data_IF_263485714250
#
_entry.id   IF_263485714250
#
_cell.length_a   1.000
_cell.length_b   1.000
_cell.length_c   1.000
_cell.angle_alpha   90.00
_cell.angle_beta   90.00
_cell.angle_gamma   90.00
#
_symmetry.space_group_name_H-M   'P 1'
#
loop_
_entity.id
_entity.type
_entity.pdbx_description
1 polymer ?
#
# COMPACT_ATOMS: atom_id res chain seq x y z
N UNK A 1 -5.27 5.47 -11.39
CA UNK A 1 -4.07 6.22 -11.17
C UNK A 1 -3.00 5.33 -12.09
N UNK A 2 -2.66 4.30 -11.30
CA UNK A 2 -1.91 2.96 -12.24
C UNK A 2 -1.59 2.81 -13.69
N UNK A 3 -3.29 2.42 -13.54
CA UNK A 3 -2.92 2.47 -15.32
C UNK A 3 -2.63 3.79 -16.16
N UNK A 4 -2.81 5.12 -15.65
CA UNK A 4 -2.97 5.77 -16.47
C UNK A 4 -1.23 6.41 -16.46
N UNK A 5 -0.71 6.03 -15.35
CA UNK A 5 0.53 5.87 -14.79
C UNK A 5 1.39 5.15 -15.90
N UNK A 6 0.97 4.21 -16.33
CA UNK A 6 1.62 2.87 -16.78
C UNK A 6 1.70 3.60 -18.70
N UNK A 7 0.48 4.45 -18.78
CA UNK A 7 0.54 4.54 -20.55
C UNK A 7 1.50 5.63 -20.46
N UNK A 8 1.43 6.68 -19.34
CA UNK A 8 2.03 8.04 -19.71
C UNK A 8 3.46 7.58 -19.46
N UNK A 9 4.02 6.75 -18.61
CA UNK A 9 5.45 6.72 -18.04
C UNK A 9 5.91 5.67 -19.18
N UNK A 10 5.47 5.02 -20.10
CA UNK A 10 5.69 4.20 -20.69
C UNK A 10 5.66 4.55 -22.10
N UNK A 11 5.26 5.90 -22.53
CA UNK A 11 5.06 7.15 -23.64
C UNK A 11 6.76 7.31 -23.44
N UNK A 12 6.86 8.27 -22.34
CA UNK A 12 7.67 8.96 -21.97
C UNK A 12 8.72 8.57 -22.05
N UNK A 13 8.94 7.34 -21.15
CA UNK A 13 10.39 6.36 -21.32
C UNK A 13 10.83 5.84 -22.81
N UNK A 14 9.51 5.73 -23.61
CA UNK A 14 10.19 5.84 -24.86
C UNK A 14 10.47 6.77 -25.41
N UNK A 15 10.36 8.23 -25.78
CA UNK A 15 10.80 8.86 -25.89
C UNK A 15 12.48 8.97 -25.71
N UNK A 16 12.93 8.51 -24.52
CA UNK A 16 14.18 8.25 -23.91
C UNK A 16 14.85 7.30 -24.25
N UNK A 17 14.40 6.46 -25.17
CA UNK A 17 15.31 4.76 -25.40
C UNK A 17 15.25 4.08 -24.39
N UNK A 18 13.98 4.19 -23.35
CA UNK A 18 13.91 3.36 -22.59
C UNK A 18 12.61 2.98 -22.48
N UNK A 19 12.61 1.51 -21.71
CA UNK A 19 11.76 0.78 -21.74
C UNK A 19 11.02 0.51 -20.27
N UNK A 20 9.95 0.76 -20.25
CA UNK A 20 9.36 1.15 -18.71
C UNK A 20 8.72 -0.50 -18.50
N UNK A 21 9.45 -1.34 -17.18
CA UNK A 21 8.59 -2.38 -16.75
C UNK A 21 7.85 -2.20 -15.12
N UNK A 22 6.62 -2.46 -15.37
CA UNK A 22 5.79 -1.84 -14.30
C UNK A 22 5.78 -3.33 -13.61
N UNK A 23 5.64 -2.73 -11.81
CA UNK A 23 5.19 -3.62 -11.08
C UNK A 23 4.66 -3.05 -10.13
N UNK A 24 2.94 -3.72 -9.56
CA UNK A 24 1.92 -3.03 -8.72
C UNK A 24 2.02 -4.48 -7.71
N UNK A 25 2.38 -3.71 -6.26
CA UNK A 25 2.73 -4.22 -5.13
C UNK A 25 1.56 -3.99 -4.23
N UNK A 26 0.73 -5.35 -3.69
CA UNK A 26 -0.28 -5.35 -3.01
C UNK A 26 0.17 -6.20 -1.66
N UNK A 27 -0.95 -5.96 -0.46
CA UNK A 27 -0.53 -6.64 0.67
C UNK A 27 -2.04 -7.87 0.59
N UNK A 28 -2.92 -7.85 -0.14
CA UNK A 28 -4.25 -8.77 -0.27
C UNK A 28 -4.30 -9.79 -1.52
N UNK A 29 -4.77 -10.65 -0.97
CA UNK A 29 -4.61 -11.22 -2.65
C UNK A 29 -5.99 -11.16 -3.33
N UNK A 30 -7.19 -11.31 -2.45
CA UNK A 30 -7.77 -10.43 -3.38
C UNK A 30 -8.22 -9.29 -4.06
N UNK A 31 -7.36 -7.93 -3.77
CA UNK A 31 -6.66 -7.20 -4.36
C UNK A 31 -5.68 -7.32 -5.11
N UNK A 32 -5.06 -8.86 -5.34
CA UNK A 32 -4.07 -9.34 -6.09
C UNK A 32 -5.09 -9.42 -7.49
N UNK A 33 -6.32 -10.38 -7.31
CA UNK A 33 -7.53 -10.72 -8.32
C UNK A 33 -8.02 -9.13 -9.05
N UNK A 34 -8.51 -8.52 -8.13
CA UNK A 34 -9.19 -7.33 -8.67
C UNK A 34 -8.51 -6.64 -9.32
N UNK A 35 -7.04 -5.94 -9.11
CA UNK A 35 -5.88 -5.66 -9.58
C UNK A 35 -6.02 -5.91 -11.16
N UNK A 36 -5.61 -7.45 -11.01
CA UNK A 36 -5.64 -8.05 -12.42
C UNK A 36 -7.26 -7.62 -13.56
N UNK A 37 -7.92 -7.86 -13.05
CA UNK A 37 -9.31 -7.92 -13.32
C UNK A 37 -9.36 -6.62 -14.23
N UNK A 38 -9.20 -5.69 -13.10
CA UNK A 38 -9.38 -3.97 -13.71
C UNK A 38 -8.15 -3.70 -14.53
N UNK A 39 -6.81 -4.00 -14.82
CA UNK A 39 -5.55 -3.65 -15.42
C UNK A 39 -5.94 -4.49 -17.19
N UNK A 40 -6.69 -5.61 -17.17
CA UNK A 40 -7.02 -6.29 -17.96
C UNK A 40 -8.00 -5.93 -19.02
N UNK A 41 -9.48 -5.61 -18.27
CA UNK A 41 -9.82 -4.73 -18.29
C UNK A 41 -9.78 -3.19 -19.29
N UNK A 42 -8.88 -2.94 -19.16
CA UNK A 42 -8.09 -1.46 -19.64
C UNK A 42 -7.29 -1.75 -20.55
N UNK A 43 -7.09 -2.87 -21.30
CA UNK A 43 -6.28 -3.26 -22.14
C UNK A 43 -4.34 -3.33 -21.89
N UNK A 44 -4.13 -3.20 -20.56
CA UNK A 44 -2.83 -4.10 -20.38
C UNK A 44 -2.61 -5.33 -19.93
N UNK A 45 -1.61 -5.72 -20.82
CA UNK A 45 -0.86 -7.13 -20.33
C UNK A 45 -1.08 -7.36 -18.99
N UNK A 46 -1.39 -8.59 -18.44
CA UNK A 46 -1.09 -8.94 -17.05
C UNK A 46 -0.17 -10.02 -16.49
N UNK A 47 0.96 -9.92 -15.78
CA UNK A 47 1.31 -10.70 -15.02
C UNK A 47 1.52 -10.89 -14.10
N UNK A 48 1.38 -11.82 -13.38
CA UNK A 48 1.36 -12.28 -12.06
C UNK A 48 2.50 -12.87 -11.39
N UNK A 49 3.10 -12.80 -10.38
CA UNK A 49 4.18 -13.59 -9.64
C UNK A 49 4.28 -14.22 -8.35
N UNK A 50 3.71 -15.35 -8.14
CA UNK A 50 3.02 -16.25 -6.84
C UNK A 50 4.00 -16.72 -5.97
N UNK A 51 5.34 -16.88 -6.73
CA UNK A 51 6.41 -17.62 -6.29
C UNK A 51 7.67 -16.05 -6.27
N UNK A 52 8.63 -16.32 -5.53
CA UNK A 52 9.90 -16.04 -5.67
C UNK A 52 10.77 -16.26 -6.76
N UNK A 53 10.70 -16.80 -7.42
CA UNK A 53 11.31 -17.86 -8.36
C UNK A 53 10.24 -16.91 -10.25
N UNK A 54 9.16 -17.05 -9.90
CA UNK A 54 9.03 -16.34 -10.67
C UNK A 54 9.08 -14.97 -10.72
N UNK A 55 8.72 -14.01 -9.62
CA UNK A 55 9.90 -12.63 -10.08
C UNK A 55 10.71 -12.78 -10.39
N UNK A 56 11.88 -13.29 -9.68
CA UNK A 56 13.23 -12.86 -10.19
C UNK A 56 13.64 -13.56 -11.42
N UNK A 57 12.58 -14.17 -12.47
CA UNK A 57 12.56 -14.99 -13.29
C UNK A 57 11.84 -13.50 -14.11
N UNK A 58 10.87 -13.13 -13.77
CA UNK A 58 10.91 -11.94 -14.75
C UNK A 58 11.63 -10.70 -14.30
N UNK A 59 12.02 -10.39 -13.62
CA UNK A 59 12.92 -9.32 -12.76
C UNK A 59 14.51 -9.64 -13.88
N UNK A 60 15.08 -10.56 -14.63
CA UNK A 60 15.84 -11.72 -15.13
C UNK A 60 15.42 -10.83 -17.02
N UNK A 61 13.84 -11.41 -17.13
CA UNK A 61 13.68 -11.27 -18.74
C UNK A 61 13.54 -10.19 -19.22
N UNK A 62 14.32 -9.78 -19.88
CA UNK A 62 14.05 -8.74 -20.51
C UNK A 62 13.45 -8.58 -22.36
N UNK A 63 12.35 -9.94 -22.42
CA UNK A 63 11.84 -10.17 -23.21
C UNK A 63 11.00 -9.62 -24.15
N UNK A 64 10.23 -8.02 -23.16
CA UNK A 64 9.62 -7.05 -23.78
C UNK A 64 10.59 -6.41 -24.32
N UNK A 65 11.51 -6.38 -24.25
CA UNK A 65 12.59 -5.89 -25.19
C UNK A 65 12.97 -6.28 -26.24
N UNK A 66 12.45 -7.24 -26.89
CA UNK A 66 12.85 -8.22 -28.04
C UNK A 66 11.75 -7.96 -29.21
N UNK A 67 10.96 -7.14 -29.33
CA UNK A 67 9.84 -7.26 -30.69
C UNK A 67 8.62 -6.50 -30.49
N UNK A 68 8.29 -5.89 -29.10
CA UNK A 68 7.00 -5.49 -29.13
C UNK A 68 7.31 -4.02 -28.54
N UNK A 69 7.84 -2.81 -29.30
CA UNK A 69 7.84 -1.51 -28.78
C UNK A 69 6.19 -1.34 -28.40
N UNK A 70 5.83 -0.80 -27.15
CA UNK A 70 4.26 -0.56 -27.40
C UNK A 70 3.43 -1.57 -26.41
N UNK A 71 3.87 -2.62 -25.95
CA UNK A 71 2.71 -3.20 -25.25
C UNK A 71 2.50 -2.68 -23.81
N UNK A 72 2.04 -2.37 -23.41
CA UNK A 72 1.53 -1.92 -21.75
C UNK A 72 1.15 -2.95 -21.11
N UNK A 73 2.71 -3.43 -20.46
CA UNK A 73 2.00 -4.57 -19.54
C UNK A 73 2.29 -4.09 -17.79
N UNK A 74 1.62 -4.88 -17.22
CA UNK A 74 2.48 -4.65 -15.68
C UNK A 74 2.29 -5.81 -14.67
N UNK A 75 3.08 -6.28 -14.15
CA UNK A 75 3.04 -7.65 -13.47
C UNK A 75 2.34 -6.96 -11.55
N UNK A 76 1.29 -7.48 -11.38
CA UNK A 76 0.65 -7.78 -9.86
C UNK A 76 1.54 -8.68 -8.90
N UNK A 77 1.86 -7.91 -8.01
CA UNK A 77 2.35 -8.87 -6.63
C UNK A 77 2.04 -8.96 -5.25
N UNK A 78 1.58 -9.59 -4.69
CA UNK A 78 1.14 -9.90 -3.30
C UNK A 78 2.39 -9.98 -2.51
N UNK A 79 2.50 -9.10 -1.99
CA UNK A 79 3.88 -9.02 -1.16
C UNK A 79 4.07 -9.71 0.08
N UNK A 80 2.79 -10.20 0.61
CA UNK A 80 2.33 -11.30 1.60
C UNK A 80 3.20 -12.54 1.69
N UNK A 81 3.06 -12.77 0.37
CA UNK A 81 3.44 -14.17 -0.51
C UNK A 81 4.97 -14.15 0.21
N UNK A 82 5.71 -13.17 0.13
CA UNK A 82 7.34 -12.87 0.69
C UNK A 82 7.16 -12.34 1.66
N UNK A 83 6.86 -12.39 2.59
CA UNK A 83 6.46 -11.66 4.14
C UNK A 83 7.56 -12.37 5.19
N UNK A 84 8.33 -13.90 4.60
CA UNK A 84 8.80 -14.27 5.65
C UNK A 84 10.78 -14.33 4.91
N UNK A 85 10.37 -14.03 4.01
CA UNK A 85 11.74 -13.98 2.91
C UNK A 85 12.92 -12.53 3.45
N UNK A 86 13.42 -13.32 4.15
CA UNK A 86 14.93 -12.27 4.37
C UNK A 86 16.04 -12.61 3.64
N UNK A 87 16.04 -13.09 2.46
CA UNK A 87 17.40 -13.35 2.13
C UNK A 87 17.17 -11.95 0.95
N UNK A 88 18.79 -11.64 0.77
CA UNK A 88 18.87 -10.39 -0.22
C UNK A 88 18.13 -10.45 -1.46
N UNK A 89 17.72 -9.78 -2.05
CA UNK A 89 17.33 -9.85 -3.41
C UNK A 89 18.86 -9.46 -4.26
N UNK A 90 19.05 -10.14 -5.25
CA UNK A 90 20.09 -9.73 -6.40
C UNK A 90 19.61 -9.89 -7.23
N UNK A 91 19.39 -8.35 -7.80
CA UNK A 91 18.71 -8.32 -9.05
C UNK A 91 19.69 -8.30 -10.30
N UNK A 92 19.92 -8.65 -11.58
CA UNK A 92 20.47 -8.43 -12.62
C UNK A 92 20.86 -7.03 -12.68
N UNK A 93 21.80 -6.89 -13.46
CA UNK A 93 22.66 -5.58 -13.46
C UNK A 93 21.31 -4.81 -14.70
N UNK A 94 20.94 -3.70 -14.84
CA UNK A 94 20.59 -3.09 -15.59
C UNK A 94 21.04 -2.78 -16.76
N UNK A 95 20.22 -3.50 -17.55
CA UNK A 95 20.22 -3.12 -19.38
C UNK A 95 19.83 -1.52 -19.24
N UNK A 96 21.15 -0.81 -19.84
CA UNK A 96 21.37 0.74 -20.15
C UNK A 96 19.69 1.63 -20.40
N UNK A 97 18.46 0.69 -21.27
CA UNK A 97 17.24 0.91 -21.74
C UNK A 97 16.75 0.54 -21.01
N UNK A 98 16.57 -0.21 -19.56
CA UNK A 98 15.62 -0.68 -19.05
C UNK A 98 15.28 0.18 -17.73
N UNK A 99 14.03 0.66 -17.75
CA UNK A 99 13.64 1.22 -16.14
C UNK A 99 12.47 0.52 -15.58
N UNK A 100 12.39 0.19 -13.99
CA UNK A 100 11.65 -0.57 -13.26
C UNK A 100 10.86 0.86 -12.62
N UNK A 101 9.54 0.37 -13.03
CA UNK A 101 8.71 1.25 -11.72
C UNK A 101 7.61 0.44 -10.56
N UNK A 102 7.77 0.61 -9.89
CA UNK A 102 7.14 0.40 -8.32
C UNK A 102 6.17 1.06 -8.18
N UNK A 103 4.67 0.36 -8.15
CA UNK A 103 3.88 1.41 -7.40
C UNK A 103 3.12 0.02 -6.37
N UNK A 104 3.68 0.76 -5.31
CA UNK A 104 3.22 -0.14 -3.94
C UNK A 104 1.53 0.59 -3.39
N UNK A 105 0.37 -0.40 -3.31
CA UNK A 105 -0.34 0.05 -2.86
C UNK A 105 -0.64 -0.07 -1.20
N UNK A 106 -1.23 0.47 -0.44
CA UNK A 106 -0.93 -0.01 1.07
C UNK A 106 0.12 0.33 1.97
N UNK A 107 1.56 1.02 1.00
CA UNK A 107 2.55 1.63 1.34
C UNK A 107 3.06 1.15 2.69
N UNK A 108 2.29 1.77 3.71
CA UNK A 108 2.58 1.82 4.92
C UNK A 108 2.54 0.28 6.00
N UNK A 109 1.99 -0.59 5.52
CA UNK A 109 1.78 -1.92 5.64
C UNK A 109 2.71 -2.58 5.24
N UNK A 110 3.52 -2.80 3.70
CA UNK A 110 4.36 -3.69 3.38
C UNK A 110 5.70 -3.09 3.46
N UNK A 111 5.94 -1.52 3.76
CA UNK A 111 7.29 -1.92 4.05
C UNK A 111 7.63 -1.16 5.46
N UNK A 112 8.97 -2.32 5.34
CA UNK A 112 9.53 -2.84 7.26
C UNK A 112 10.90 -2.30 6.85
N UNK A 113 11.56 -1.06 7.20
CA UNK A 113 13.23 -0.83 6.61
C UNK A 113 14.17 -1.65 7.57
N UNK A 114 13.61 -2.73 8.34
CA UNK A 114 14.15 -3.61 9.17
C UNK A 114 14.34 -4.88 8.66
N UNK A 115 14.03 -5.11 7.52
CA UNK A 115 13.94 -6.14 6.51
C UNK A 115 12.59 -6.74 5.73
N UNK A 116 12.13 -6.01 5.47
CA UNK A 116 10.94 -6.49 4.63
C UNK A 116 11.26 -7.15 3.02
N UNK A 117 10.98 -7.70 2.78
CA UNK A 117 11.04 -8.59 1.49
C UNK A 117 11.35 -6.94 0.47
N UNK A 118 10.22 -6.19 0.60
CA UNK A 118 9.87 -5.02 0.09
C UNK A 118 11.22 -3.89 0.13
N UNK A 119 11.78 -3.66 1.08
CA UNK A 119 12.95 -3.03 1.11
C UNK A 119 14.35 -3.52 0.73
N UNK A 120 14.34 -4.72 1.12
CA UNK A 120 15.54 -5.58 0.45
C UNK A 120 15.35 -5.26 -1.23
N UNK A 121 14.50 -5.15 -1.84
CA UNK A 121 14.15 -5.20 -3.66
C UNK A 121 14.54 -3.51 -3.60
N UNK A 122 14.10 -2.75 -2.84
CA UNK A 122 14.52 -1.34 -3.05
C UNK A 122 15.79 -0.99 -2.96
N UNK A 123 16.39 -1.83 -1.82
CA UNK A 123 18.04 -1.70 -1.65
C UNK A 123 18.91 -2.41 -2.79
N UNK A 124 18.14 -3.16 -3.44
CA UNK A 124 18.55 -3.88 -4.30
C UNK A 124 18.58 -3.08 -5.91
N UNK A 125 17.90 -2.45 -5.88
CA UNK A 125 17.28 -1.45 -7.01
C UNK A 125 16.87 -0.12 -6.50
N UNK A 126 18.04 0.68 -7.03
CA UNK A 126 18.11 2.24 -6.02
C UNK A 126 17.32 3.06 -7.14
N UNK A 127 17.53 2.40 -8.79
CA UNK A 127 17.60 3.52 -9.81
C UNK A 127 16.14 3.09 -10.61
N UNK A 128 14.95 2.46 -9.60
CA UNK A 128 13.68 2.12 -10.08
C UNK A 128 13.32 3.53 -9.07
N UNK A 129 11.78 3.50 -10.24
CA UNK A 129 10.88 4.51 -9.79
C UNK A 129 9.67 4.51 -8.90
N UNK A 130 9.86 4.59 -7.81
CA UNK A 130 8.77 4.25 -6.49
C UNK A 130 7.89 5.02 -6.56
N UNK A 131 6.89 4.34 -6.56
CA UNK A 131 5.41 5.02 -6.06
C UNK A 131 4.67 4.61 -5.07
N UNK A 132 4.44 4.94 -3.73
CA UNK A 132 3.61 4.79 -2.72
C UNK A 132 2.29 5.17 -3.01
N UNK A 133 1.19 4.40 -2.76
CA UNK A 133 0.02 4.93 -2.37
C UNK A 133 -0.44 4.12 -1.14
N UNK A 134 -1.23 5.35 -0.45
CA UNK A 134 -1.85 4.93 0.95
C UNK A 134 -3.16 5.55 1.43
N UNK A 135 -4.09 5.48 1.91
CA UNK A 135 -4.78 5.93 2.29
C UNK A 135 -4.88 6.41 3.71
N UNK A 136 -3.91 6.09 4.62
CA UNK A 136 -3.40 6.35 6.16
C UNK A 136 -2.11 6.53 6.12
N UNK A 137 -1.80 7.77 6.05
CA UNK A 137 -0.05 7.61 5.99
C UNK A 137 0.14 7.75 7.41
N UNK A 138 1.01 6.76 8.31
CA UNK A 138 1.37 6.49 9.35
C UNK A 138 2.39 7.89 10.19
N UNK A 139 1.99 8.99 10.76
CA UNK A 139 2.90 10.02 11.20
C UNK A 139 3.70 9.59 11.65
N UNK A 140 4.25 8.51 12.43
CA UNK A 140 5.55 8.16 13.17
C UNK A 140 6.33 7.76 12.17
N UNK A 141 5.58 6.47 11.49
CA UNK A 141 6.75 5.89 10.39
C UNK A 141 7.05 6.78 9.31
N UNK A 142 6.53 7.98 8.63
CA UNK A 142 6.36 8.34 7.78
C UNK A 142 7.82 8.42 7.65
N UNK A 143 8.78 9.32 8.68
CA UNK A 143 10.55 9.37 7.97
C UNK A 143 11.20 8.17 7.62
N UNK A 144 10.71 7.14 8.01
CA UNK A 144 11.24 5.84 6.98
C UNK A 144 10.49 5.91 5.47
N UNK A 145 9.78 5.93 5.60
CA UNK A 145 8.76 5.64 4.31
C UNK A 145 9.21 7.19 3.34
N UNK A 146 8.98 7.85 3.76
CA UNK A 146 9.60 9.57 3.40
C UNK A 146 11.45 9.02 2.69
N UNK A 147 12.02 8.48 3.16
CA UNK A 147 13.33 8.57 2.73
C UNK A 147 13.56 7.64 1.26
N UNK A 148 12.32 6.30 1.74
CA UNK A 148 12.72 5.44 0.40
C UNK A 148 11.43 6.12 -0.72
N UNK A 149 10.65 6.75 -0.92
CA UNK A 149 9.37 7.25 -1.45
C UNK A 149 9.41 8.57 -2.01
N UNK A 150 10.01 9.78 -1.23
CA UNK A 150 10.07 10.90 -1.64
C UNK A 150 9.01 11.79 -0.03
N UNK A 151 8.82 12.79 -1.05
CA UNK A 151 7.59 13.86 -0.38
C UNK A 151 6.19 13.30 -1.17
N UNK A 152 5.07 14.10 -0.28
CA UNK A 152 4.22 13.41 -0.95
C UNK A 152 4.12 14.44 -2.43
N UNK A 153 3.54 13.87 -3.40
CA UNK A 153 3.18 14.83 -4.44
C UNK A 153 2.07 14.95 -4.97
N UNK A 154 0.78 14.43 -4.20
CA UNK A 154 -0.47 14.46 -3.98
C UNK A 154 -0.83 14.11 -2.70
N UNK A 155 -1.72 14.74 -2.32
CA UNK A 155 -3.24 14.52 -1.31
C UNK A 155 -4.42 15.03 -1.75
N UNK A 156 -5.29 13.94 -0.93
CA UNK A 156 -6.47 13.93 -1.02
C UNK A 156 -6.84 13.28 0.28
N UNK A 157 -7.77 14.99 1.09
CA UNK A 157 -7.95 14.71 2.36
C UNK A 157 -9.58 14.35 2.51
N UNK A 158 -10.45 13.94 3.48
CA UNK A 158 -11.23 13.83 3.96
C UNK A 158 -12.60 14.78 3.68
N UNK A 159 -11.86 15.75 3.80
CA UNK A 159 -12.62 17.37 3.61
C UNK A 159 -12.90 17.48 2.29
N UNK A 160 -11.92 17.49 1.45
CA UNK A 160 -12.14 17.38 -0.29
C UNK A 160 -12.55 16.05 -0.72
N UNK A 161 -13.17 15.00 -0.20
CA UNK A 161 -13.49 14.12 -0.81
C UNK A 161 -15.03 14.11 -0.28
N UNK A 162 -15.44 14.86 0.82
CA UNK A 162 -16.98 15.05 1.26
C UNK A 162 -17.36 16.26 0.26
N UNK A 163 -16.47 17.04 -0.12
CA UNK A 163 -17.14 18.42 -0.94
C UNK A 163 -17.38 17.70 -2.62
N UNK A 164 -16.25 16.82 -3.18
CA UNK A 164 -16.52 16.27 -4.09
C UNK A 164 -17.60 14.98 -4.16
N UNK A 165 -18.35 14.33 -3.16
CA UNK A 165 -19.24 13.75 -3.02
C UNK A 165 -18.86 12.32 -2.92
N UNK A 166 -17.82 11.91 -2.68
CA UNK A 166 -17.16 10.91 -2.77
C UNK A 166 -17.48 9.93 -1.44
N UNK A 167 -17.56 10.98 -0.12
CA UNK A 167 -17.40 10.46 1.41
C UNK A 167 -18.65 11.28 1.96
N UNK A 168 -19.16 10.10 2.90
CA UNK A 168 -20.55 11.16 3.40
C UNK A 168 -19.91 11.89 4.37
N UNK A 169 -20.30 13.23 5.38
CA UNK A 169 -20.13 13.62 6.24
C UNK A 169 -20.70 12.64 7.42
N UNK A 170 -19.38 12.47 8.56
CA UNK A 170 -20.17 11.91 9.36
C UNK A 170 -20.22 13.18 10.02
N UNK A 171 -21.92 13.28 11.14
CA UNK A 171 -22.31 14.04 11.75
C UNK A 171 -22.11 13.42 13.00
N UNK A 172 -21.27 13.66 14.29
CA UNK A 172 -21.55 13.23 15.35
C UNK A 172 -22.62 13.72 16.14
N UNK A 173 -23.68 13.04 16.67
CA UNK A 173 -24.80 13.75 17.62
C UNK A 173 -24.42 12.79 18.92
N UNK A 174 -24.30 14.06 19.79
CA UNK A 174 -23.72 14.05 20.88
C UNK A 174 -25.45 13.65 21.39
N UNK A 175 -25.92 12.00 22.00
CA UNK A 175 -26.69 12.23 22.76
C UNK A 175 -27.31 12.94 24.23
N UNK A 176 -27.97 14.01 24.07
CA UNK A 176 -27.80 15.00 24.78
C UNK A 176 -28.64 13.78 26.55
N UNK A 177 -27.83 13.53 27.40
CA UNK A 177 -27.58 14.01 28.50
C UNK A 177 -28.85 13.07 29.56
N UNK A 178 -29.69 12.70 29.53
CA UNK A 178 -30.57 12.01 30.89
C UNK A 178 -29.49 10.54 30.60
N UNK A 179 -29.16 9.94 29.84
CA UNK A 179 -28.33 9.22 29.65
C UNK A 179 -26.77 9.11 30.46
N UNK A 180 -26.51 10.40 30.43
CA UNK A 180 -24.89 10.45 30.67
C UNK A 180 -25.22 10.83 31.90
N UNK A 181 -26.26 11.60 32.94
CA UNK A 181 -25.92 11.70 34.09
C UNK A 181 -26.63 10.77 35.23
N UNK A 182 -27.63 10.00 34.11
CA UNK A 182 -27.99 8.14 34.66
C UNK A 182 -26.41 7.53 34.80
N UNK A 183 -25.70 7.39 34.12
CA UNK A 183 -25.03 6.99 33.88
C UNK A 183 -23.50 7.50 34.60
N UNK A 184 -23.49 8.89 34.86
CA UNK A 184 -22.45 9.11 36.42
C UNK A 184 -23.12 9.18 37.18
N UNK A 185 -24.76 8.79 37.90
CA UNK A 185 -25.04 8.81 38.83
C UNK A 185 -24.36 6.74 39.05
N UNK A 186 -24.65 6.09 38.42
CA UNK A 186 -24.41 4.59 38.35
C UNK A 186 -23.19 4.53 38.73
N UNK A 187 -22.07 4.96 38.01
CA UNK A 187 -21.03 4.80 38.44
C UNK A 187 -20.27 5.49 39.54
N UNK A 188 -21.13 6.66 40.16
CA UNK A 188 -20.54 7.11 41.18
C UNK A 188 -21.42 5.94 42.83
N UNK A 189 -22.46 5.86 42.25
CA UNK A 189 -22.77 4.87 43.19
C UNK A 189 -21.94 3.57 43.14
N UNK A 190 -21.68 2.41 41.81
CA UNK A 190 -20.56 1.66 42.36
C UNK A 190 -19.15 2.32 42.70
N UNK A 191 -18.79 3.26 42.69
CA UNK A 191 -17.46 3.78 43.20
C UNK A 191 -17.80 3.64 44.83
N UNK A 192 -19.03 4.11 45.03
CA UNK A 192 -19.56 4.49 46.27
C UNK A 192 -18.81 2.84 47.16
N UNK A 193 -19.63 1.60 46.44
CA UNK A 193 -19.88 0.47 46.47
C UNK A 193 -18.48 -0.26 46.79
N UNK A 194 -17.55 0.17 45.97
CA UNK A 194 -15.99 -0.44 45.59
C UNK A 194 -16.02 0.14 46.96
N UNK A 195 -15.44 1.36 47.41
CA UNK A 195 -14.54 1.59 48.52
C UNK A 195 -15.52 1.31 49.69
N UNK A 196 -16.48 0.98 50.06
CA UNK A 196 -17.67 0.02 50.92
C UNK A 196 -16.78 -1.04 51.12
N UNK A 197 -16.30 -1.70 50.08
CA UNK A 197 -15.68 -2.92 49.88
C UNK A 197 -16.83 -3.83 50.11
N UNK A 198 -18.16 -3.86 49.32
CA UNK A 198 -18.83 -4.98 49.54
C UNK A 198 -19.33 -5.18 48.02
N UNK A 199 -18.57 -4.81 47.19
CA UNK A 199 -18.39 -5.38 45.64
C UNK A 199 -16.72 -5.65 45.47
N UNK A 200 -16.31 -6.77 44.44
CA UNK A 200 -15.14 -6.86 44.68
C UNK A 200 -14.76 -6.12 43.69
N UNK A 201 -13.80 -5.75 42.83
CA UNK A 201 -13.58 -4.88 41.84
C UNK A 201 -13.93 -5.45 40.53
N UNK A 202 -13.22 -7.00 40.31
CA UNK A 202 -13.63 -7.77 39.34
C UNK A 202 -15.02 -8.53 38.90
N UNK A 203 -16.22 -7.94 39.77
CA UNK A 203 -17.40 -8.35 39.46
C UNK A 203 -18.22 -7.02 38.75
N UNK A 204 -17.69 -6.15 38.26
CA UNK A 204 -18.21 -4.51 37.49
C UNK A 204 -17.79 -4.81 36.56
N UNK A 205 -16.53 -5.55 35.81
CA UNK A 205 -16.24 -5.91 34.36
C UNK A 205 -17.33 -6.84 33.75
N UNK A 206 -18.49 -7.59 33.99
CA UNK A 206 -19.44 -8.37 33.38
C UNK A 206 -20.49 -7.58 33.68
#
# INVERSE_FOLDING_TARGET
LSYYLNYVLTDFLATQNKVAKFYFIVDRLDLMEQAKQEFEARGLEVKTADTRAELMSQFRNNQSLEGKSGNHEITVVNIQRFAEDKEKVNLPAYATNLQRVFIVDEAHRGYNPKGSFLANLFEADKNSIKIALTGTPLLKEERASWKVFGVYYHTYYYDKSIQDGYTLKIIREDIETSYREKLTEIYQKLETLVEKKDIKKSQIIE
#
